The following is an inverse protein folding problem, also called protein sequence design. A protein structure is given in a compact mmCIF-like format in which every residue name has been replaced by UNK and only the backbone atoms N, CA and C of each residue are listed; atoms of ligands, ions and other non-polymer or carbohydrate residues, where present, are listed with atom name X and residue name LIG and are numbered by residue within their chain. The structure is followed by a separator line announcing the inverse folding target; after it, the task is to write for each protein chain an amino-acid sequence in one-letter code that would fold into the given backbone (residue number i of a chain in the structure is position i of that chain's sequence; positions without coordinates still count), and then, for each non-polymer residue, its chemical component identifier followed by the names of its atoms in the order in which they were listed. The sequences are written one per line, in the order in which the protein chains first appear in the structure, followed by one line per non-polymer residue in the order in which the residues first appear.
data_IF_586229791185
#
_entry.id   IF_586229791185
#
_cell.length_a   1.000
_cell.length_b   1.000
_cell.length_c   1.000
_cell.angle_alpha   90.00
_cell.angle_beta   90.00
_cell.angle_gamma   90.00
#
_symmetry.space_group_name_H-M   'P 1'
#
loop_
_entity.id
_entity.type
_entity.pdbx_description
1 polymer ?
#
# COMPACT_ATOMS: atom_id res chain seq x y z
N UNK A 1 12.44 -7.50 -14.48
CA UNK A 1 12.48 -7.86 -13.19
C UNK A 1 11.98 -6.39 -12.28
N UNK A 2 11.47 -5.17 -12.91
CA UNK A 2 11.41 -4.28 -12.23
C UNK A 2 9.36 -4.69 -12.41
N UNK A 3 8.91 -5.09 -11.16
CA UNK A 3 7.41 -5.59 -10.53
C UNK A 3 6.58 -4.22 -10.37
N UNK A 4 5.47 -4.19 -10.21
CA UNK A 4 4.78 -3.51 -9.63
C UNK A 4 4.66 -3.99 -7.66
N UNK A 5 4.17 -2.88 -6.92
CA UNK A 5 3.96 -3.46 -6.01
C UNK A 5 3.82 -2.02 -4.81
N UNK A 6 3.89 -2.34 -3.37
CA UNK A 6 4.53 -1.08 -2.78
C UNK A 6 6.09 -0.97 -2.86
N UNK A 7 6.30 0.28 -1.47
CA UNK A 7 7.80 1.13 -1.51
C UNK A 7 8.22 0.06 -0.98
N UNK A 8 9.65 0.27 -0.77
CA UNK A 8 10.58 -0.91 0.56
C UNK A 8 10.03 -1.00 1.96
N UNK A 9 10.80 -2.22 1.93
CA UNK A 9 9.99 -2.32 3.59
C UNK A 9 11.47 -3.13 4.16
N UNK A 10 10.83 -3.61 5.63
CA UNK A 10 11.35 -4.35 6.26
C UNK A 10 12.25 -3.23 7.64
N UNK A 11 12.87 -3.84 8.44
CA UNK A 11 13.75 -3.21 9.33
C UNK A 11 15.18 -2.93 8.82
N UNK A 12 15.38 -3.53 7.83
CA UNK A 12 16.58 -2.87 7.52
C UNK A 12 17.16 -1.42 6.62
N UNK A 13 16.51 -1.93 5.63
CA UNK A 13 16.46 -0.75 4.76
C UNK A 13 15.68 0.62 4.80
N UNK A 14 14.80 1.42 5.75
CA UNK A 14 14.60 2.12 6.46
C UNK A 14 15.92 2.72 7.03
N UNK A 15 16.30 1.68 8.22
CA UNK A 15 17.30 2.06 9.36
C UNK A 15 18.56 2.35 8.82
N UNK A 16 18.89 1.28 7.57
CA UNK A 16 20.37 1.59 7.02
C UNK A 16 20.35 3.01 6.38
N UNK A 17 19.35 3.16 5.39
CA UNK A 17 19.27 4.58 4.52
C UNK A 17 19.26 5.60 5.81
N UNK A 18 18.81 5.87 7.00
CA UNK A 18 19.17 6.87 8.13
C UNK A 18 20.17 6.79 8.53
N UNK A 19 21.04 5.75 8.64
CA UNK A 19 22.45 5.78 9.14
C UNK A 19 23.25 5.76 8.28
N UNK A 20 23.16 6.02 6.68
CA UNK A 20 23.85 6.32 5.76
C UNK A 20 23.89 7.81 5.10
N UNK A 21 22.51 8.22 5.55
CA UNK A 21 22.03 9.79 5.23
C UNK A 21 22.86 10.19 6.39
N UNK A 22 22.80 9.92 7.73
CA UNK A 22 23.83 10.53 8.68
C UNK A 22 25.51 10.67 8.32
N UNK A 23 25.90 9.29 7.75
CA UNK A 23 27.39 9.55 7.41
C UNK A 23 27.31 10.65 6.22
N UNK A 24 26.49 10.67 5.75
CA UNK A 24 27.04 11.68 3.96
C UNK A 24 26.76 12.95 4.65
N UNK A 25 26.15 13.23 6.08
CA UNK A 25 26.04 14.35 6.22
C UNK A 25 27.19 15.27 7.05
N UNK A 26 27.75 13.83 8.32
CA UNK A 26 29.41 13.99 8.62
C UNK A 26 30.19 13.65 7.54
N UNK A 27 30.27 13.53 6.50
CA UNK A 27 31.09 13.46 5.57
C UNK A 27 31.23 14.74 4.37
N UNK A 28 30.42 15.22 4.71
CA UNK A 28 30.05 16.61 4.06
C UNK A 28 29.62 16.34 2.24
N UNK A 29 28.99 15.43 1.69
CA UNK A 29 29.27 15.32 0.16
C UNK A 29 28.05 16.03 -0.26
N UNK A 30 28.08 16.21 -1.18
CA UNK A 30 27.66 17.07 -1.85
C UNK A 30 26.02 16.98 -2.60
N UNK A 31 25.98 15.78 -2.28
CA UNK A 31 24.57 14.61 -2.32
C UNK A 31 23.93 14.13 -1.18
N UNK A 32 22.75 14.07 -0.68
CA UNK A 32 22.34 13.14 0.22
C UNK A 32 21.58 12.32 -0.34
N UNK A 33 21.79 10.98 -1.25
CA UNK A 33 21.00 10.08 -2.09
C UNK A 33 20.38 9.43 -1.11
N UNK A 34 20.87 9.14 0.32
CA UNK A 34 19.86 8.32 1.36
C UNK A 34 18.61 8.56 2.02
N UNK A 35 18.72 10.20 2.51
CA UNK A 35 17.64 11.15 2.72
C UNK A 35 16.91 11.21 1.07
N UNK A 36 17.12 11.11 0.12
CA UNK A 36 16.38 11.35 -0.92
C UNK A 36 15.29 10.02 -1.51
N UNK A 37 16.10 8.83 -1.19
CA UNK A 37 15.06 8.05 -1.14
C UNK A 37 14.23 7.65 -0.07
N UNK A 38 14.63 8.22 1.23
CA UNK A 38 13.67 7.86 2.47
C UNK A 38 12.42 9.02 2.17
N UNK A 39 12.47 10.56 1.79
CA UNK A 39 11.81 11.08 1.03
C UNK A 39 10.82 10.57 -0.03
N UNK A 40 11.35 10.02 -1.21
CA UNK A 40 10.91 8.99 -2.23
C UNK A 40 9.94 8.44 -1.95
N UNK A 41 9.99 7.33 -0.97
CA UNK A 41 9.26 6.04 -0.39
C UNK A 41 8.23 6.82 0.53
N UNK A 42 8.42 8.10 1.46
CA UNK A 42 7.16 8.89 1.54
C UNK A 42 5.90 8.94 0.81
N UNK A 43 6.89 10.09 0.15
CA UNK A 43 5.98 10.64 -1.06
C UNK A 43 5.23 9.49 -1.77
N UNK A 44 5.40 8.07 -2.21
CA UNK A 44 4.39 7.29 -3.00
C UNK A 44 3.87 6.63 -1.87
N UNK A 45 4.36 6.60 -0.59
CA UNK A 45 2.81 6.41 0.46
C UNK A 45 1.43 7.23 0.52
N UNK A 46 2.20 8.75 0.64
CA UNK A 46 1.15 9.53 0.45
C UNK A 46 0.42 9.64 -0.96
N UNK A 47 0.69 9.73 -1.77
CA UNK A 47 0.31 9.04 -3.28
C UNK A 47 -0.75 8.69 -3.60
N UNK A 48 -0.16 7.56 -2.58
CA UNK A 48 -1.43 5.80 -2.43
C UNK A 48 -2.41 6.54 -1.42
N UNK A 49 -2.03 6.86 -0.86
CA UNK A 49 -3.24 7.82 0.30
C UNK A 49 -3.90 8.35 -0.44
N UNK A 50 -4.04 9.28 -1.34
CA UNK A 50 -4.63 10.32 -2.08
C UNK A 50 -5.84 9.69 -2.63
N UNK A 51 -4.73 8.23 -3.63
CA UNK A 51 -5.79 7.58 -4.43
C UNK A 51 -6.98 6.78 -3.91
N UNK A 52 -6.71 6.23 -2.46
CA UNK A 52 -7.61 5.84 -1.77
C UNK A 52 -8.81 6.60 -0.71
N UNK A 53 -8.33 8.15 -1.03
CA UNK A 53 -9.02 9.37 -0.74
C UNK A 53 -9.99 9.33 -1.23
N UNK A 54 -9.53 9.85 -2.63
CA UNK A 54 -10.55 9.75 -3.82
C UNK A 54 -11.67 9.39 -3.91
N UNK A 55 -11.00 7.93 -4.04
CA UNK A 55 -12.14 6.57 -3.96
C UNK A 55 -13.08 6.77 -2.86
N UNK A 56 -12.56 7.10 -1.35
CA UNK A 56 -13.58 7.01 -0.20
C UNK A 56 -14.53 8.66 -1.11
N UNK A 57 -14.41 9.83 -0.87
CA UNK A 57 -14.88 10.58 -1.80
C UNK A 57 -15.89 10.56 -2.66
N UNK A 58 -15.98 9.75 -3.83
CA UNK A 58 -16.26 9.23 -4.84
C UNK A 58 -17.66 8.31 -4.23
N UNK A 59 -17.17 7.29 -3.39
CA UNK A 59 -18.23 6.19 -3.38
C UNK A 59 -18.95 6.62 -2.18
N UNK A 60 -18.32 6.65 -0.90
CA UNK A 60 -18.71 6.70 0.39
C UNK A 60 -18.63 5.28 0.84
N UNK A 61 -17.77 4.63 0.06
CA UNK A 61 -17.43 3.34 0.88
C UNK A 61 -16.18 3.03 1.86
N UNK A 62 -15.58 2.42 2.92
CA UNK A 62 -14.94 2.56 4.31
C UNK A 62 -13.41 1.72 3.13
N UNK A 63 -12.41 2.00 3.49
CA UNK A 63 -11.13 1.36 3.13
C UNK A 63 -10.68 0.36 4.36
N UNK A 64 -10.45 -0.48 4.09
CA UNK A 64 -9.65 -1.59 4.26
C UNK A 64 -8.67 -2.27 3.53
N UNK A 65 -7.69 -2.09 4.49
CA UNK A 65 -6.31 -2.55 3.54
C UNK A 65 -5.83 -3.95 4.07
N UNK A 66 -5.46 -4.70 3.04
CA UNK A 66 -5.52 -6.25 2.84
C UNK A 66 -3.67 -6.37 2.63
N UNK A 67 -3.51 -6.75 3.85
CA UNK A 67 -1.64 -7.21 4.21
C UNK A 67 -1.37 -6.13 4.90
N UNK A 68 -0.59 -6.82 6.30
CA UNK A 68 0.17 -5.89 7.27
C UNK A 68 1.65 -5.92 7.23
N UNK A 69 2.06 -7.12 6.56
CA UNK A 69 3.05 -7.56 6.35
C UNK A 69 3.95 -6.60 5.07
N UNK A 70 5.49 -6.28 5.45
CA UNK A 70 6.48 -5.61 4.31
C UNK A 70 6.50 -6.83 3.30
N UNK A 71 6.36 -8.25 3.42
CA UNK A 71 6.94 -9.14 2.72
C UNK A 71 5.61 -10.55 2.53
N UNK A 72 5.37 -11.02 1.58
CA UNK A 72 4.69 -12.05 1.24
C UNK A 72 4.59 -13.42 1.82
N UNK A 73 3.68 -13.96 2.17
CA UNK A 73 3.81 -15.64 3.43
C UNK A 73 4.89 -15.76 4.71
N UNK A 74 4.77 -13.91 5.18
CA UNK A 74 5.44 -13.86 6.52
C UNK A 74 4.53 -12.99 7.38
N UNK A 75 4.88 -12.67 8.80
CA UNK A 75 4.38 -12.39 9.72
C UNK A 75 5.03 -11.10 9.81
N UNK A 76 6.04 -10.64 9.68
CA UNK A 76 6.51 -9.84 9.63
C UNK A 76 6.25 -8.25 9.43
N UNK A 77 6.03 -7.31 10.29
CA UNK A 77 5.41 -6.25 9.94
C UNK A 77 6.26 -4.86 10.00
N UNK A 78 7.50 -5.22 10.97
CA UNK A 78 8.22 -3.65 11.33
C UNK A 78 8.70 -3.36 10.24
N UNK A 79 8.46 -2.06 9.81
CA UNK A 79 8.98 -1.35 8.36
C UNK A 79 7.84 -1.60 7.29
N UNK A 80 6.52 -2.13 7.72
CA UNK A 80 5.87 -2.35 6.46
C UNK A 80 5.12 -0.89 5.92
N UNK A 81 5.44 -0.96 4.34
CA UNK A 81 4.68 0.72 3.86
C UNK A 81 2.96 0.67 4.06
N UNK A 82 2.55 -0.87 4.31
CA UNK A 82 1.15 -0.92 4.65
C UNK A 82 0.61 0.00 5.59
N UNK A 83 1.45 -0.33 6.80
CA UNK A 83 1.29 -0.21 8.21
C UNK A 83 1.69 1.51 8.21
N UNK A 84 2.62 2.28 7.30
CA UNK A 84 2.48 4.04 7.01
C UNK A 84 1.52 4.03 6.35
N UNK A 85 0.80 3.71 5.52
CA UNK A 85 -0.32 4.14 4.86
C UNK A 85 -1.67 4.23 5.48
N UNK A 86 -1.54 2.84 6.22
CA UNK A 86 -2.88 3.55 7.16
C UNK A 86 -2.99 4.42 8.38
N UNK A 87 -1.48 5.02 8.48
CA UNK A 87 -1.37 5.65 9.56
C UNK A 87 -1.49 7.35 8.91
N UNK A 88 -1.06 7.13 7.57
CA UNK A 88 -1.23 8.59 7.07
C UNK A 88 -2.60 8.82 6.32
N UNK A 89 -3.93 7.37 6.26
CA UNK A 89 -5.32 7.77 6.03
C UNK A 89 -5.70 7.61 7.33
N UNK A 90 -5.53 7.63 8.25
CA UNK A 90 -5.91 7.92 10.10
C UNK A 90 -5.61 9.24 10.25
N UNK A 91 -5.35 9.99 9.47
CA UNK A 91 -4.65 11.95 10.02
C UNK A 91 -6.16 12.44 9.03
N UNK A 92 -6.70 11.96 7.90
CA UNK A 92 -7.64 12.09 7.32
C UNK A 92 -8.81 11.64 7.39
N UNK A 93 -9.19 10.55 8.23
CA UNK A 93 -10.38 9.68 7.96
C UNK A 93 -10.18 8.89 9.46
N UNK A 94 -11.94 8.93 10.03
CA UNK A 94 -11.99 8.30 11.51
C UNK A 94 -10.98 6.80 11.44
N UNK A 95 -11.44 5.83 10.25
CA UNK A 95 -11.01 4.50 10.36
C UNK A 95 -10.55 3.95 9.20
N UNK A 96 -9.79 3.08 9.58
CA UNK A 96 -8.90 2.48 8.33
C UNK A 96 -8.65 1.14 9.04
N UNK A 97 -9.43 0.11 8.54
CA UNK A 97 -9.45 -1.10 8.92
C UNK A 97 -8.28 -1.93 8.16
N UNK A 98 -7.47 -3.36 8.71
CA UNK A 98 -6.83 -3.87 8.05
C UNK A 98 -6.95 -5.24 8.92
N UNK A 99 -6.49 -6.37 7.70
CA UNK A 99 -6.68 -7.81 8.21
C UNK A 99 -5.04 -8.05 7.25
N UNK A 100 -4.30 -9.31 8.10
CA UNK A 100 -3.22 -10.04 7.52
C UNK A 100 -3.87 -11.25 7.64
N UNK A 101 -3.26 -12.48 6.93
CA UNK A 101 -4.04 -13.85 7.25
C UNK A 101 -2.60 -14.37 7.68
N UNK A 102 -1.56 -14.22 7.95
CA UNK A 102 -0.36 -14.49 8.84
C UNK A 102 -0.40 -13.62 10.28
N UNK A 103 -0.72 -12.53 10.20
CA UNK A 103 -0.93 -11.32 11.40
C UNK A 103 -2.19 -11.69 12.31
N UNK A 104 -3.35 -11.90 12.02
CA UNK A 104 -4.59 -12.11 12.08
C UNK A 104 -5.19 -13.23 12.82
N UNK A 105 -6.24 -13.40 13.47
CA UNK A 105 -7.30 -15.03 13.85
C UNK A 105 -8.04 -14.17 13.24
N UNK A 106 -8.97 -15.06 12.54
CA UNK A 106 -10.27 -15.07 12.25
C UNK A 106 -10.22 -15.03 10.33
N UNK A 107 -11.39 -14.68 9.74
CA UNK A 107 -11.75 -14.53 8.58
C UNK A 107 -11.45 -13.03 7.88
N UNK A 108 -11.41 -13.16 6.92
CA UNK A 108 -11.12 -11.08 6.10
C UNK A 108 -12.41 -10.66 6.18
N UNK A 109 -12.34 -9.33 6.49
CA UNK A 109 -13.22 -8.52 6.50
C UNK A 109 -14.05 -8.19 5.14
N UNK A 110 -14.26 -9.15 4.52
CA UNK A 110 -14.68 -8.83 2.82
C UNK A 110 -16.16 -9.37 2.89
N UNK A 111 -17.02 -8.76 3.38
CA UNK A 111 -18.26 -9.16 4.12
C UNK A 111 -19.58 -8.22 3.40
N UNK A 112 -18.89 -6.83 3.09
CA UNK A 112 -19.83 -5.67 2.49
C UNK A 112 -18.62 -5.01 1.59
N UNK A 113 -19.39 -4.26 0.76
CA UNK A 113 -18.91 -3.57 -0.07
C UNK A 113 -18.13 -2.29 0.31
N UNK A 114 -16.34 -2.10 -0.04
CA UNK A 114 -15.78 -1.68 0.50
C UNK A 114 -14.63 -1.33 -0.48
N UNK A 115 -13.39 -0.53 0.15
CA UNK A 115 -12.35 -0.06 -0.80
C UNK A 115 -11.74 -0.97 -0.21
N UNK A 116 -10.98 -2.10 -1.27
CA UNK A 116 -9.99 -3.02 -0.37
C UNK A 116 -8.44 -2.28 -0.71
N UNK A 117 -7.47 -2.36 -0.46
CA UNK A 117 -6.69 -1.93 -1.09
C UNK A 117 -5.60 -3.23 -0.59
N UNK A 118 -4.97 -3.52 -1.85
CA UNK A 118 -3.76 -4.90 -1.81
C UNK A 118 -2.52 -4.32 -1.13
N UNK A 119 -2.15 -4.42 0.10
CA UNK A 119 -1.05 -3.94 0.40
C UNK A 119 -0.12 -4.75 0.87
N UNK A 120 -0.39 -6.01 0.77
CA UNK A 120 0.98 -7.27 0.80
C UNK A 120 0.24 -8.35 -0.78
N UNK A 121 1.51 -8.52 -0.86
CA UNK A 121 1.15 -9.69 -2.39
C UNK A 121 0.83 -11.18 -1.89
N UNK A 122 0.46 -11.21 -0.60
CA UNK A 122 -0.01 -12.69 -0.64
C UNK A 122 -0.66 -13.41 -1.06
N UNK A 123 -0.58 -14.91 -1.67
CA UNK A 123 -0.86 -15.57 -2.60
C UNK A 123 -2.29 -16.13 -2.21
N UNK A 124 -2.45 -15.99 -0.80
CA UNK A 124 -4.03 -16.00 -0.22
C UNK A 124 -5.07 -15.56 -0.89
N UNK A 125 -4.77 -13.85 -1.32
CA UNK A 125 -5.56 -13.16 -1.50
C UNK A 125 -6.31 -13.58 -2.84
N UNK A 126 -5.63 -14.16 -3.71
CA UNK A 126 -6.23 -14.45 -5.20
C UNK A 126 -7.13 -15.13 -4.86
N UNK A 127 -7.78 -16.14 -3.98
CA UNK A 127 -9.04 -17.10 -3.76
C UNK A 127 -9.87 -15.78 -3.10
N UNK A 128 -9.54 -14.55 -2.86
CA UNK A 128 -10.90 -13.98 -2.66
C UNK A 128 -12.11 -13.35 -3.01
N UNK A 129 -13.02 -13.28 -2.70
CA UNK A 129 -13.91 -13.06 -3.63
C UNK A 129 -14.88 -11.55 -2.91
N UNK A 130 -14.49 -10.60 -3.77
CA UNK A 130 -15.02 -9.07 -3.19
C UNK A 130 -16.42 -8.99 -3.53
N UNK A 131 -17.41 -8.43 -2.84
CA UNK A 131 -18.70 -7.92 -2.76
C UNK A 131 -18.75 -7.19 -4.14
N UNK A 132 -19.75 -7.64 -4.66
CA UNK A 132 -20.72 -6.52 -5.86
C UNK A 132 -20.03 -4.63 -5.35
N UNK A 133 -19.97 -4.05 -6.41
CA UNK A 133 -20.11 -2.41 -5.67
C UNK A 133 -18.80 -2.18 -5.31
N UNK A 134 -17.81 -3.28 -4.91
CA UNK A 134 -16.65 -2.83 -4.27
C UNK A 134 -15.39 -2.05 -4.95
N UNK A 135 -14.55 -1.68 -4.94
CA UNK A 135 -13.11 -0.83 -5.29
C UNK A 135 -11.98 -1.55 -5.11
N UNK A 136 -11.47 -2.52 -5.83
CA UNK A 136 -10.10 -2.95 -5.35
C UNK A 136 -8.68 -2.26 -5.88
N UNK A 137 -7.82 -1.44 -5.45
CA UNK A 137 -7.02 -1.23 -5.61
C UNK A 137 -5.33 -1.90 -5.53
N UNK A 138 -4.81 -2.36 -6.65
CA UNK A 138 -3.93 -3.43 -6.22
C UNK A 138 -3.19 -3.08 -7.39
N UNK A 139 -1.61 -2.38 -6.15
CA UNK A 139 -0.50 -2.23 -6.56
C UNK A 139 0.21 -3.03 -7.02
N UNK A 140 -0.01 -4.02 -6.85
CA UNK A 140 0.87 -5.36 -7.22
C UNK A 140 0.65 -6.39 -8.62
N UNK A 141 -0.93 -5.76 -9.37
CA UNK A 141 -1.27 -6.52 -10.13
C UNK A 141 -1.47 -7.95 -10.44
N UNK A 142 -1.75 -8.67 -9.14
CA UNK A 142 -1.68 -10.04 -9.10
C UNK A 142 -3.51 -10.39 -9.06
N UNK A 143 -4.72 -9.10 -8.48
CA UNK A 143 -5.57 -9.67 -8.30
C UNK A 143 -6.84 -9.69 -10.46
N UNK A 144 -7.35 -10.73 -10.24
CA UNK A 144 -7.84 -10.43 -11.16
C UNK A 144 -9.50 -10.62 -11.32
N UNK A 145 -9.60 -9.60 -12.50
CA UNK A 145 -11.18 -8.95 -12.14
C UNK A 145 -12.02 -10.13 -12.19
N UNK A 146 -13.40 -9.40 -11.00
CA UNK A 146 -14.68 -9.95 -10.92
C UNK A 146 -15.76 -8.97 -11.10
N UNK A 147 -16.51 -9.43 -11.84
CA UNK A 147 -17.80 -9.03 -12.18
C UNK A 147 -18.33 -7.86 -11.33
N UNK A 148 -19.01 -6.91 -11.46
CA UNK A 148 -19.51 -5.98 -10.25
C UNK A 148 -18.58 -5.26 -9.46
N UNK A 149 -17.13 -5.37 -9.78
CA UNK A 149 -16.17 -4.63 -8.95
C UNK A 149 -15.46 -3.89 -9.43
N UNK A 150 -14.75 -2.79 -9.25
CA UNK A 150 -13.99 -1.88 -9.86
C UNK A 150 -12.18 -2.25 -9.49
N UNK A 151 -11.67 -2.61 -10.27
CA UNK A 151 -10.23 -2.70 -10.31
C UNK A 151 -9.46 -1.35 -10.53
N UNK A 152 -8.50 -1.07 -9.73
CA UNK A 152 -7.45 0.19 -10.51
C UNK A 152 -6.12 -0.48 -9.92
N UNK A 153 -5.48 -1.23 -11.19
CA UNK A 153 -3.98 -1.31 -10.96
C UNK A 153 -3.25 -0.06 -11.00
N UNK A 154 -2.24 -0.15 -9.91
CA UNK A 154 -1.47 0.76 -9.85
C UNK A 154 -0.33 1.28 -11.04
N UNK A 155 -0.29 2.10 -11.31
CA UNK A 155 0.58 2.92 -12.43
C UNK A 155 0.15 1.62 -14.06
N UNK A 156 -0.93 1.60 -14.45
CA UNK A 156 -2.04 1.21 -15.09
C UNK A 156 -2.37 2.75 -16.27
N UNK A 157 -1.17 3.14 -17.17
CA UNK A 157 -1.62 4.40 -17.97
C UNK A 157 -2.79 4.30 -18.73
N UNK A 158 -2.95 2.88 -18.93
CA UNK A 158 -3.99 2.66 -20.72
C UNK A 158 -6.03 2.92 -19.79
N UNK A 159 -5.41 3.18 -18.72
CA UNK A 159 -6.60 4.16 -17.80
C UNK A 159 -6.32 5.43 -17.27
N UNK A 160 -6.93 6.04 -18.32
CA UNK A 160 -6.89 7.33 -18.62
C UNK A 160 -7.41 8.60 -17.17
N UNK A 161 -7.99 7.81 -16.06
CA UNK A 161 -8.22 8.76 -15.11
C UNK A 161 -7.04 9.48 -14.66
N UNK A 162 -6.15 8.60 -14.24
CA UNK A 162 -4.96 8.64 -13.53
C UNK A 162 -3.52 9.04 -13.75
N UNK A 163 -3.38 9.28 -15.11
CA UNK A 163 -2.10 9.32 -16.26
C UNK A 163 -1.85 11.01 -16.13
N UNK A 164 -2.37 11.75 -15.29
CA UNK A 164 -2.19 13.41 -15.52
C UNK A 164 -1.57 13.69 -14.00
N UNK A 165 -0.55 13.18 -13.54
CA UNK A 165 0.48 14.55 -13.03
C UNK A 165 1.39 14.59 -13.53
#
# INVERSE_FOLDING_TARGET
YLLGGMGDGGGCHPRDNIALSWMAQELDLSYDWYESLMVCREKQTEWLSELILDKVSESGLNPIILGKCFKKETNLTVGSPSILLKNILLEKIDSVEMYDPWVDEGEAPINEPAIFFIGTNHDKFLDYKFPEGSVVIDPWRMMKEQDGVEYIYVGDSTRKKYASV
#
